data_IF_842163668356
#
_entry.id   IF_842163668356
#
_cell.length_a   1.000
_cell.length_b   1.000
_cell.length_c   1.000
_cell.angle_alpha   90.00
_cell.angle_beta   90.00
_cell.angle_gamma   90.00
#
_symmetry.space_group_name_H-M   'P 1'
#
loop_
_entity.id
_entity.type
_entity.pdbx_description
1 polymer ?
#
# COMPACT_ATOMS: atom_id res chain seq x y z
N UNK A 1 -30.88 -44.39 -16.29
CA UNK A 1 -30.60 -43.10 -16.16
C UNK A 1 -30.99 -42.52 -17.55
N UNK A 2 -31.52 -41.66 -17.64
CA UNK A 2 -32.13 -40.65 -18.99
C UNK A 2 -30.68 -40.19 -19.98
N UNK A 3 -30.78 -40.48 -20.88
CA UNK A 3 -29.93 -39.71 -21.56
C UNK A 3 -29.84 -38.30 -21.71
N UNK A 4 -30.91 -37.69 -21.08
CA UNK A 4 -30.71 -36.18 -20.57
C UNK A 4 -30.09 -35.87 -20.07
N UNK A 5 -30.22 -36.79 -18.87
CA UNK A 5 -29.39 -36.40 -17.38
C UNK A 5 -28.10 -36.87 -17.58
N UNK A 6 -27.60 -37.48 -18.88
CA UNK A 6 -25.83 -37.62 -19.25
C UNK A 6 -26.14 -36.27 -19.72
N UNK A 7 -26.41 -35.88 -20.31
CA UNK A 7 -25.84 -34.59 -21.12
C UNK A 7 -25.88 -33.50 -20.73
N UNK A 8 -27.37 -33.23 -19.66
CA UNK A 8 -27.05 -32.21 -18.73
C UNK A 8 -25.78 -32.20 -17.52
N UNK A 9 -25.51 -33.21 -17.13
CA UNK A 9 -24.50 -33.71 -16.25
C UNK A 9 -23.12 -33.15 -16.98
N UNK A 10 -23.10 -33.51 -17.99
CA UNK A 10 -21.71 -33.19 -19.05
C UNK A 10 -21.68 -31.84 -19.42
N UNK A 11 -22.93 -31.48 -19.44
CA UNK A 11 -23.05 -29.82 -19.69
C UNK A 11 -22.34 -28.88 -18.60
N UNK A 12 -22.91 -29.50 -18.03
CA UNK A 12 -22.97 -28.43 -16.72
C UNK A 12 -21.71 -28.81 -15.81
N UNK A 13 -20.81 -29.80 -15.90
CA UNK A 13 -19.16 -30.65 -15.79
C UNK A 13 -18.08 -29.53 -16.35
N UNK A 14 -18.66 -28.91 -17.91
CA UNK A 14 -18.17 -28.33 -18.55
C UNK A 14 -17.90 -27.07 -18.34
N UNK A 15 -19.39 -26.67 -17.82
CA UNK A 15 -19.62 -25.03 -17.51
C UNK A 15 -18.83 -24.54 -16.18
N UNK A 16 -19.21 -25.21 -15.03
CA UNK A 16 -18.21 -25.35 -13.68
C UNK A 16 -16.90 -25.36 -14.18
N UNK A 17 -16.50 -26.07 -15.11
CA UNK A 17 -14.56 -26.05 -14.96
C UNK A 17 -14.06 -24.99 -15.54
N UNK A 18 -14.96 -24.47 -16.86
CA UNK A 18 -14.65 -23.08 -17.37
C UNK A 18 -14.98 -21.85 -16.39
N UNK A 19 -15.91 -21.83 -16.20
CA UNK A 19 -16.32 -20.88 -15.00
C UNK A 19 -14.69 -20.81 -13.74
N UNK A 20 -14.59 -21.78 -13.14
CA UNK A 20 -13.51 -22.21 -12.19
C UNK A 20 -12.26 -21.12 -13.07
N UNK A 21 -11.90 -21.81 -13.65
CA UNK A 21 -10.95 -21.68 -14.32
C UNK A 21 -11.17 -19.53 -15.03
N UNK A 22 -12.25 -19.52 -15.27
CA UNK A 22 -11.89 -17.90 -15.60
C UNK A 22 -12.02 -17.06 -14.43
N UNK A 23 -12.25 -17.97 -13.40
CA UNK A 23 -12.34 -16.97 -11.91
C UNK A 23 -10.98 -17.05 -11.39
N UNK A 24 -10.30 -18.11 -11.41
CA UNK A 24 -8.83 -18.15 -11.16
C UNK A 24 -8.18 -17.07 -11.74
N UNK A 25 -8.19 -17.39 -13.56
CA UNK A 25 -7.55 -15.81 -14.04
C UNK A 25 -7.52 -14.32 -13.18
N UNK A 26 -9.06 -14.31 -13.19
CA UNK A 26 -9.37 -12.82 -12.53
C UNK A 26 -8.66 -12.65 -11.27
N UNK A 27 -8.67 -14.07 -10.07
CA UNK A 27 -8.08 -13.90 -8.75
C UNK A 27 -6.57 -13.46 -8.82
N UNK A 28 -5.52 -14.27 -10.06
CA UNK A 28 -4.37 -14.04 -10.39
C UNK A 28 -4.08 -12.77 -10.74
N UNK A 29 -4.52 -12.47 -11.34
CA UNK A 29 -4.30 -10.48 -12.05
C UNK A 29 -4.96 -10.13 -10.73
N UNK A 30 -6.26 -9.96 -10.03
CA UNK A 30 -5.99 -9.52 -8.55
C UNK A 30 -5.01 -9.50 -7.95
N UNK A 31 -4.52 -10.25 -7.28
CA UNK A 31 -3.40 -10.24 -6.70
C UNK A 31 -2.51 -9.86 -7.24
N UNK A 32 -1.64 -10.01 -8.59
CA UNK A 32 -0.75 -9.63 -8.96
C UNK A 32 -0.97 -7.85 -9.17
N UNK A 33 -2.18 -7.58 -9.06
CA UNK A 33 -2.56 -5.67 -9.04
C UNK A 33 -2.21 -4.86 -7.50
N UNK A 34 -3.01 -6.02 -6.54
CA UNK A 34 -2.59 -5.63 -5.55
C UNK A 34 -1.02 -5.46 -5.00
N UNK A 35 0.27 -6.61 -5.20
CA UNK A 35 1.44 -6.96 -5.12
C UNK A 35 2.17 -5.49 -5.34
N UNK A 36 2.00 -5.24 -6.95
CA UNK A 36 2.38 -3.99 -7.47
C UNK A 36 1.94 -2.76 -6.94
N UNK A 37 0.83 -3.06 -6.85
CA UNK A 37 0.23 -1.59 -5.70
C UNK A 37 0.95 -1.14 -4.43
N UNK A 38 1.36 -2.54 -3.80
CA UNK A 38 1.80 -2.75 -2.71
C UNK A 38 3.18 -2.18 -2.83
N UNK A 39 4.33 -2.50 -4.03
CA UNK A 39 5.42 -2.33 -4.03
C UNK A 39 5.35 -0.39 -4.21
N UNK A 40 4.55 -0.23 -5.46
CA UNK A 40 4.67 1.49 -5.47
C UNK A 40 4.61 2.49 -4.40
N UNK A 41 3.65 1.85 -3.57
CA UNK A 41 3.52 2.41 -2.10
C UNK A 41 4.84 2.89 -1.09
N UNK A 42 5.63 1.33 -1.23
CA UNK A 42 6.74 1.03 -0.60
C UNK A 42 7.77 2.11 -0.89
N UNK A 43 7.89 1.96 -2.76
CA UNK A 43 8.30 2.96 -3.06
C UNK A 43 8.23 4.81 -2.70
N UNK A 44 6.41 4.80 -3.23
CA UNK A 44 6.51 6.44 -2.49
C UNK A 44 6.62 6.85 -1.28
N UNK A 45 6.79 5.93 -0.16
CA UNK A 45 7.31 5.68 1.08
C UNK A 45 8.66 6.32 1.51
N UNK A 46 9.57 5.33 0.85
CA UNK A 46 11.05 5.50 0.59
C UNK A 46 11.17 7.13 0.02
N UNK A 47 10.53 7.60 -1.09
CA UNK A 47 10.75 9.04 -1.85
C UNK A 47 10.72 9.93 -0.43
N UNK A 48 9.23 9.69 -0.09
CA UNK A 48 8.57 10.68 1.19
C UNK A 48 9.92 10.61 2.02
N UNK A 49 10.29 9.72 2.61
CA UNK A 49 11.45 10.00 3.82
C UNK A 49 12.61 10.43 3.50
N UNK A 50 12.99 10.62 2.41
CA UNK A 50 14.25 11.27 2.02
C UNK A 50 13.88 12.13 1.74
N UNK A 51 12.76 12.86 1.71
CA UNK A 51 12.45 14.45 1.69
C UNK A 51 11.99 15.48 2.91
N UNK A 52 12.06 14.33 3.76
CA UNK A 52 11.50 14.48 5.11
C UNK A 52 13.21 14.99 5.74
N UNK A 53 13.74 14.04 5.80
CA UNK A 53 15.33 13.69 5.94
C UNK A 53 16.02 15.14 5.71
N UNK A 54 15.66 15.02 3.98
CA UNK A 54 16.44 16.58 3.69
C UNK A 54 15.84 17.67 4.39
N UNK A 55 14.35 17.82 4.89
CA UNK A 55 14.09 19.11 5.43
C UNK A 55 14.21 19.31 6.97
N UNK A 56 14.50 17.89 7.48
CA UNK A 56 14.63 18.20 8.63
C UNK A 56 16.04 18.52 8.75
N UNK A 57 17.43 18.18 7.86
CA UNK A 57 18.33 18.78 7.90
C UNK A 57 18.54 20.31 7.49
N UNK A 58 17.61 20.58 6.97
CA UNK A 58 17.71 21.71 6.40
C UNK A 58 17.12 22.98 7.60
N UNK A 59 16.22 22.78 8.26
CA UNK A 59 15.46 22.98 9.61
C UNK A 59 16.30 22.68 10.47
N UNK A 60 17.30 21.99 10.89
CA UNK A 60 18.18 21.83 12.26
C UNK A 60 19.41 22.91 11.39
N UNK A 61 19.72 23.42 10.08
CA UNK A 61 21.00 23.90 10.37
C UNK A 61 20.47 25.59 10.20
N UNK A 62 18.91 25.62 9.56
CA UNK A 62 18.44 27.25 9.95
C UNK A 62 18.52 27.75 11.84
N UNK A 63 18.49 26.71 12.63
CA UNK A 63 18.84 26.89 14.04
C UNK A 63 19.97 26.95 14.61
N UNK A 64 21.24 26.07 13.86
CA UNK A 64 22.50 26.21 14.35
C UNK A 64 22.18 27.99 13.60
N UNK A 65 22.38 28.09 11.91
CA UNK A 65 22.27 29.26 11.96
C UNK A 65 22.25 30.61 12.77
N UNK A 66 20.84 30.46 12.99
CA UNK A 66 20.19 31.89 13.72
C UNK A 66 20.72 31.65 15.36
N UNK A 67 21.17 30.58 15.91
CA UNK A 67 21.89 30.43 16.81
C UNK A 67 23.29 31.10 17.28
N UNK A 68 23.67 30.96 15.80
CA UNK A 68 25.43 31.62 15.65
C UNK A 68 25.23 32.64 15.26
N UNK A 69 24.67 33.18 14.78
CA UNK A 69 23.97 34.88 14.09
C UNK A 69 23.87 35.76 15.40
N UNK A 70 22.65 35.16 16.30
CA UNK A 70 22.72 36.20 17.49
C UNK A 70 23.09 35.74 18.53
N UNK A 71 24.30 35.10 18.70
CA UNK A 71 25.24 34.48 20.02
C UNK A 71 24.63 33.59 21.19
N UNK A 72 23.50 32.81 20.81
CA UNK A 72 22.77 32.08 21.32
C UNK A 72 23.07 31.69 22.12
N UNK A 73 23.62 31.53 23.81
CA UNK A 73 23.92 30.35 24.62
C UNK A 73 23.64 29.62 25.25
N UNK A 74 22.40 29.96 25.88
CA UNK A 74 21.32 29.36 26.12
C UNK A 74 19.58 28.77 25.55
N UNK A 75 18.59 27.79 26.24
CA UNK A 75 17.96 27.63 25.33
C UNK A 75 16.92 28.64 25.87
N UNK A 76 16.74 29.15 24.18
CA UNK A 76 15.47 30.44 24.37
C UNK A 76 14.74 30.10 23.10
N UNK A 77 13.74 30.60 23.15
CA UNK A 77 12.36 30.28 21.60
C UNK A 77 13.10 30.94 20.70
N UNK A 78 13.08 30.17 19.64
CA UNK A 78 13.50 31.33 18.33
C UNK A 78 11.94 31.13 17.44
N UNK A 79 11.72 32.31 17.38
CA UNK A 79 10.67 32.70 16.63
C UNK A 79 11.23 33.19 15.37
N UNK A 80 10.80 32.33 14.29
CA UNK A 80 11.19 32.41 12.99
C UNK A 80 10.37 31.66 12.20
N UNK A 81 9.63 32.61 10.84
CA UNK A 81 8.43 32.32 9.73
C UNK A 81 8.79 31.24 9.00
N UNK A 82 10.20 31.29 9.29
CA UNK A 82 11.13 30.19 8.26
C UNK A 82 10.94 28.42 9.16
N UNK A 83 11.16 28.93 9.81
CA UNK A 83 11.30 27.43 11.02
C UNK A 83 9.57 27.22 11.24
N UNK A 84 9.00 28.04 11.30
CA UNK A 84 7.41 27.65 11.08
C UNK A 84 7.00 26.88 9.89
N UNK A 85 7.47 27.81 9.18
CA UNK A 85 7.07 27.24 7.91
C UNK A 85 7.52 25.47 7.45
N UNK A 86 8.85 25.39 7.65
CA UNK A 86 9.48 24.00 7.45
C UNK A 86 8.96 22.67 8.56
N UNK A 87 8.84 23.66 9.93
CA UNK A 87 7.84 22.83 10.62
C UNK A 87 6.28 22.08 9.47
N UNK A 88 6.29 22.91 9.36
CA UNK A 88 4.53 22.79 8.64
C UNK A 88 4.65 21.41 7.30
N UNK A 89 5.57 22.16 7.02
CA UNK A 89 5.66 20.97 5.59
C UNK A 89 5.99 19.96 5.64
N UNK A 90 7.40 19.32 7.23
CA UNK A 90 6.97 18.10 7.70
C UNK A 90 6.12 17.67 8.21
N UNK A 91 5.47 17.88 8.98
CA UNK A 91 3.76 17.44 9.55
C UNK A 91 3.30 17.60 8.21
N UNK A 92 2.98 18.16 7.18
CA UNK A 92 2.27 17.59 5.96
C UNK A 92 2.84 16.14 5.38
N UNK A 93 4.02 15.96 5.15
CA UNK A 93 4.89 14.85 4.63
C UNK A 93 4.58 13.41 5.60
N UNK A 94 4.77 13.97 7.21
CA UNK A 94 4.53 12.86 7.89
C UNK A 94 3.08 12.50 8.07
N UNK A 95 1.67 13.05 8.18
CA UNK A 95 0.96 13.16 8.06
C UNK A 95 0.92 12.21 6.61
N UNK A 96 1.16 12.48 5.63
CA UNK A 96 1.32 11.57 4.30
C UNK A 96 1.71 10.17 4.33
N UNK A 97 2.98 10.20 5.07
CA UNK A 97 3.33 8.82 5.23
C UNK A 97 2.81 8.02 6.17
N UNK A 98 1.98 8.53 7.05
CA UNK A 98 0.95 7.64 7.66
C UNK A 98 -0.02 7.42 6.80
N UNK A 99 -0.54 8.05 6.02
CA UNK A 99 -1.63 7.66 5.27
C UNK A 99 -1.22 6.44 4.27
N UNK A 100 -0.09 6.31 3.66
CA UNK A 100 0.52 5.44 2.64
C UNK A 100 1.02 4.11 3.59
N UNK A 101 0.94 4.18 4.82
CA UNK A 101 1.33 2.82 5.51
C UNK A 101 -0.51 2.79 5.79
N UNK A 102 -1.43 3.02 6.08
CA UNK A 102 -2.97 2.50 6.24
C UNK A 102 -3.28 2.00 5.26
N UNK A 103 -2.84 2.78 4.02
CA UNK A 103 -3.28 1.87 2.45
C UNK A 103 -2.27 0.74 2.12
N UNK A 104 -1.13 0.58 2.76
CA UNK A 104 -0.45 -0.83 2.26
C UNK A 104 -1.13 -1.88 3.53
N UNK A 105 -1.45 -1.78 4.57
CA UNK A 105 -1.82 -2.32 5.03
C UNK A 105 -3.49 -2.48 5.01
N UNK A 106 -3.93 -1.83 4.23
CA UNK A 106 -5.22 -2.16 4.07
C UNK A 106 -4.89 -2.97 2.61
N UNK A 107 -4.45 -2.78 1.60
CA UNK A 107 -3.89 -3.56 0.76
C UNK A 107 -3.47 -5.17 1.28
N UNK A 108 -2.88 -4.80 2.50
CA UNK A 108 -2.55 -6.55 2.94
C UNK A 108 -3.16 -7.46 3.28
N UNK A 109 -4.45 -6.55 3.91
CA UNK A 109 -5.46 -7.36 4.21
C UNK A 109 -6.63 -7.87 3.16
N UNK A 110 -6.25 -6.74 1.92
CA UNK A 110 -7.28 -7.33 1.08
C UNK A 110 -6.21 -8.48 -0.02
N UNK A 111 -5.10 -8.66 0.08
CA UNK A 111 -4.40 -9.68 -0.71
C UNK A 111 -4.38 -10.79 0.38
N UNK A 112 -4.47 -11.22 1.52
CA UNK A 112 -4.85 -12.12 2.47
C UNK A 112 -6.34 -12.79 1.97
N UNK A 113 -7.29 -12.01 1.59
CA UNK A 113 -8.49 -12.14 1.47
C UNK A 113 -8.38 -12.73 0.44
N UNK A 114 -7.60 -11.98 -0.76
CA UNK A 114 -8.00 -12.86 -2.29
C UNK A 114 -7.15 -13.94 -2.49
N UNK A 115 -6.21 -13.77 -1.69
CA UNK A 115 -5.56 -15.77 -1.53
C UNK A 115 -6.67 -16.78 -0.86
N UNK A 116 -7.23 -16.26 0.15
CA UNK A 116 -7.78 -17.12 0.21
C UNK A 116 -9.06 -17.56 -0.24
N UNK A 117 -9.70 -16.76 -1.18
CA UNK A 117 -10.59 -17.05 -2.34
C UNK A 117 -9.71 -18.16 -3.44
N UNK A 118 -8.44 -17.55 -3.26
CA UNK A 118 -7.68 -18.13 -4.05
C UNK A 118 -7.52 -20.27 -3.98
N UNK A 119 -7.45 -20.02 -2.36
CA UNK A 119 -7.36 -21.73 -2.04
C UNK A 119 -8.52 -22.05 -1.89
N UNK A 120 -9.95 -21.46 -2.16
CA UNK A 120 -10.93 -22.04 -2.39
C UNK A 120 -11.07 -22.78 -3.52
N UNK A 121 -11.14 -21.58 -4.35
CA UNK A 121 -11.56 -22.17 -6.34
C UNK A 121 -10.59 -23.28 -6.73
N UNK A 122 -9.15 -23.33 -6.01
CA UNK A 122 -8.13 -24.84 -6.18
C UNK A 122 -9.03 -26.04 -5.31
N UNK A 123 -9.08 -26.23 -4.45
CA UNK A 123 -9.88 -26.65 -3.83
C UNK A 123 -11.21 -27.01 -4.36
N UNK A 124 -12.43 -25.88 -5.05
CA UNK A 124 -12.99 -26.43 -5.69
C UNK A 124 -12.61 -27.28 -7.06
N UNK A 125 -11.29 -26.56 -8.00
CA UNK A 125 -10.89 -27.20 -8.84
C UNK A 125 -10.64 -28.86 -9.04
N UNK A 126 -10.09 -29.42 -8.05
CA UNK A 126 -9.85 -30.86 -7.56
C UNK A 126 -10.82 -30.94 -7.38
N UNK A 127 -12.57 -31.14 -7.50
CA UNK A 127 -13.53 -31.59 -6.96
C UNK A 127 -14.40 -31.57 -8.26
N UNK A 128 -14.21 -30.92 -9.35
CA UNK A 128 -14.77 -30.22 -10.30
C UNK A 128 -14.68 -31.37 -11.88
#
# INVERSE_FOLDING_TARGET
MNYMDLYLQHFLKVVIKRNINDYKISLDQKLKSIENYIEYLKEKKTQMNKLIDSLTATLENKYIDITNTYNIKHAQEINNYEIEGLKRQLDLFEAYCARIEADIHRCSKEKITTQGQCDIIEQMSVVA
#
